data_IF_583224081784
#
_entry.id   IF_583224081784
#
_cell.length_a   1.000
_cell.length_b   1.000
_cell.length_c   1.000
_cell.angle_alpha   90.00
_cell.angle_beta   90.00
_cell.angle_gamma   90.00
#
_symmetry.space_group_name_H-M   'P 1'
#
loop_
_entity.id
_entity.type
_entity.pdbx_description
1 polymer ?
#
# COMPACT_ATOMS: atom_id res chain seq x y z
N UNK A 1 -1.94 7.84 24.04
CA UNK A 1 -2.59 8.81 23.46
C UNK A 1 -3.06 7.48 22.03
N UNK A 2 -3.81 6.73 22.06
CA UNK A 2 -3.31 5.56 21.26
C UNK A 2 -4.60 6.12 20.36
N UNK A 3 -4.81 7.23 19.57
CA UNK A 3 -5.67 7.56 18.36
C UNK A 3 -5.62 6.63 16.76
N UNK A 4 -6.06 5.87 17.40
CA UNK A 4 -5.75 4.74 15.76
C UNK A 4 -6.45 3.63 16.06
N UNK A 5 -7.04 2.66 14.74
CA UNK A 5 -7.43 1.64 15.09
C UNK A 5 -5.92 0.50 14.90
N UNK A 6 -6.16 -0.52 15.51
CA UNK A 6 -5.28 -1.42 15.66
C UNK A 6 -4.15 -1.82 14.69
N UNK A 7 -4.84 -1.84 13.60
CA UNK A 7 -4.29 -2.22 12.18
C UNK A 7 -3.67 -0.83 11.59
N UNK A 8 -3.51 0.35 12.14
CA UNK A 8 -3.00 1.43 11.31
C UNK A 8 -1.54 1.93 11.54
N UNK A 9 -1.04 2.07 10.70
CA UNK A 9 0.79 2.39 10.68
C UNK A 9 1.37 3.37 9.66
N UNK A 10 2.07 3.70 10.13
CA UNK A 10 3.65 4.35 9.31
C UNK A 10 4.52 3.52 8.77
N UNK A 11 4.71 3.43 7.85
CA UNK A 11 6.29 3.07 7.93
C UNK A 11 7.31 3.68 7.42
N UNK A 12 8.63 3.78 7.27
CA UNK A 12 9.84 4.10 7.71
C UNK A 12 10.77 3.21 6.81
N UNK A 13 10.60 2.23 6.74
CA UNK A 13 11.29 0.99 6.59
C UNK A 13 10.68 -0.12 5.04
N UNK A 14 11.26 -0.74 4.36
CA UNK A 14 10.58 -1.66 3.28
C UNK A 14 10.29 -2.45 4.18
N UNK A 15 11.24 -3.24 4.82
CA UNK A 15 11.05 -4.20 6.10
C UNK A 15 9.53 -4.31 6.39
N UNK A 16 9.33 -2.79 7.13
CA UNK A 16 8.26 -2.54 8.42
C UNK A 16 6.93 -2.84 7.30
N UNK A 17 7.27 -1.90 5.73
CA UNK A 17 6.31 -1.69 4.94
C UNK A 17 5.96 -3.39 4.48
N UNK A 18 6.44 -4.17 3.73
CA UNK A 18 6.41 -5.34 3.40
C UNK A 18 5.52 -6.23 4.51
N UNK A 19 6.01 -6.29 5.79
CA UNK A 19 5.65 -7.12 6.42
C UNK A 19 4.26 -6.32 7.26
N UNK A 20 4.17 -5.13 6.98
CA UNK A 20 2.77 -4.50 7.75
C UNK A 20 1.66 -4.63 7.03
N UNK A 21 1.94 -4.02 5.46
CA UNK A 21 0.80 -4.05 4.47
C UNK A 21 0.40 -5.14 4.12
N UNK A 22 1.29 -6.38 4.04
CA UNK A 22 0.68 -7.75 4.12
C UNK A 22 -0.05 -8.50 5.35
N UNK A 23 -0.10 -7.89 6.28
CA UNK A 23 -0.84 -8.09 7.78
C UNK A 23 -1.92 -7.15 7.76
N UNK A 24 -1.83 -6.08 7.04
CA UNK A 24 -3.07 -5.48 7.02
C UNK A 24 -3.95 -5.49 5.89
N UNK A 25 -3.47 -5.61 5.18
CA UNK A 25 -4.36 -5.86 3.55
C UNK A 25 -5.11 -7.41 4.11
N UNK A 26 -4.35 -8.10 4.56
CA UNK A 26 -4.92 -9.42 4.47
C UNK A 26 -6.42 -9.62 5.46
N UNK A 27 -6.25 -8.69 6.35
CA UNK A 27 -6.95 -8.42 7.61
C UNK A 27 -8.73 -7.60 6.82
N UNK A 28 -8.41 -6.59 6.58
CA UNK A 28 -9.37 -5.51 5.77
C UNK A 28 -9.12 -5.12 4.49
N UNK A 29 -9.72 -3.85 3.73
CA UNK A 29 -9.48 -3.56 2.83
C UNK A 29 -8.61 -2.31 3.10
N UNK A 30 -7.44 -1.91 2.57
CA UNK A 30 -6.74 -0.49 3.20
C UNK A 30 -7.03 0.77 2.03
N UNK A 31 -6.15 2.21 2.85
CA UNK A 31 -6.15 3.42 2.24
C UNK A 31 -5.01 3.33 2.52
N UNK A 32 -4.15 3.42 1.38
CA UNK A 32 -2.51 3.60 1.53
C UNK A 32 -2.02 5.23 0.82
N UNK A 33 -1.51 6.05 1.41
CA UNK A 33 -0.85 7.28 1.29
C UNK A 33 0.39 7.68 1.93
N UNK A 34 0.75 8.56 0.69
CA UNK A 34 2.28 9.33 1.15
C UNK A 34 1.97 10.10 2.33
N UNK A 35 2.70 10.57 3.22
CA UNK A 35 2.40 11.74 4.35
C UNK A 35 3.30 12.88 4.03
N UNK A 36 2.75 13.35 2.92
CA UNK A 36 3.60 14.53 2.12
C UNK A 36 2.36 15.02 1.40
N UNK A 37 1.95 16.40 1.41
CA UNK A 37 0.61 16.72 0.05
C UNK A 37 0.86 16.52 -0.99
N UNK A 38 -0.60 15.76 -1.36
CA UNK A 38 -0.96 14.59 -2.65
C UNK A 38 -1.76 15.40 -2.66
N UNK A 39 -2.31 16.25 -4.29
CA UNK A 39 -3.74 16.47 -4.59
C UNK A 39 -4.01 15.26 -5.05
N UNK A 40 -4.51 13.76 -4.61
CA UNK A 40 -4.98 12.83 -4.65
C UNK A 40 -4.18 11.78 -5.04
N UNK A 41 -2.81 12.04 -5.93
CA UNK A 41 -1.78 11.34 -6.02
C UNK A 41 -1.36 10.04 -5.31
N UNK A 42 -1.05 9.33 -5.58
CA UNK A 42 -0.43 8.32 -4.61
C UNK A 42 -0.84 7.79 -3.61
N UNK A 43 -2.16 8.07 -3.48
CA UNK A 43 -3.95 7.62 -2.91
C UNK A 43 -3.85 6.19 -3.30
N UNK A 44 -3.57 5.44 -2.93
CA UNK A 44 -4.36 4.09 -3.27
C UNK A 44 -5.79 3.60 -2.38
N UNK A 45 -6.58 3.14 -2.55
CA UNK A 45 -7.80 1.85 -2.57
C UNK A 45 -7.21 0.90 -2.45
N UNK A 46 -7.05 0.00 -1.71
CA UNK A 46 -7.00 -1.39 -1.92
C UNK A 46 -7.74 -2.31 -1.38
N UNK A 47 -7.86 -3.37 -2.01
CA UNK A 47 -8.76 -4.44 -2.02
C UNK A 47 -8.48 -5.95 -2.65
N UNK A 48 -8.33 -6.83 -1.72
CA UNK A 48 -8.00 -8.51 -2.10
C UNK A 48 -9.11 -8.32 -3.36
N UNK A 49 -9.03 -8.66 -4.63
CA UNK A 49 -9.76 -9.19 -5.51
C UNK A 49 -10.08 -10.77 -5.24
N UNK A 50 -9.86 -11.46 -4.59
CA UNK A 50 -10.56 -12.74 -3.69
C UNK A 50 -11.09 -12.57 -3.01
N UNK A 51 -11.55 -11.86 -2.09
CA UNK A 51 -12.29 -11.22 -0.79
C UNK A 51 -11.94 -11.99 0.21
N UNK A 52 -10.83 -13.25 0.27
CA UNK A 52 -10.34 -13.75 1.25
C UNK A 52 -9.93 -12.96 2.40
N UNK A 53 -10.48 -12.21 3.23
CA UNK A 53 -9.99 -11.67 4.68
C UNK A 53 -9.85 -12.43 5.68
N UNK A 54 -9.32 -12.35 6.48
CA UNK A 54 -8.58 -13.27 8.13
C UNK A 54 -9.73 -12.83 8.59
N UNK A 55 -10.57 -13.29 9.90
CA UNK A 55 -11.36 -13.04 10.49
C UNK A 55 -10.65 -12.13 11.61
N UNK A 56 -9.70 -12.40 11.82
CA UNK A 56 -8.61 -11.96 12.78
C UNK A 56 -7.69 -11.43 12.95
N UNK A 57 -6.88 -9.86 13.13
CA UNK A 57 -5.93 -8.92 12.57
C UNK A 57 -4.81 -9.80 12.94
N UNK A 58 -4.11 -9.97 12.06
CA UNK A 58 -2.86 -11.17 12.11
C UNK A 58 -2.89 -12.83 11.79
N UNK A 59 -4.00 -13.46 11.57
CA UNK A 59 -4.66 -14.56 11.40
C UNK A 59 -3.86 -15.28 10.30
N UNK A 60 -3.38 -13.99 9.22
CA UNK A 60 -2.89 -14.74 8.15
C UNK A 60 -1.58 -13.53 7.50
N UNK A 61 -1.07 -13.82 6.44
CA UNK A 61 -0.03 -12.47 5.63
C UNK A 61 -0.24 -12.64 4.43
N UNK A 62 -0.45 -11.57 3.36
CA UNK A 62 -0.57 -12.23 1.75
C UNK A 62 0.80 -12.78 1.45
N UNK A 63 0.60 -13.62 0.83
CA UNK A 63 1.50 -13.97 -0.66
C UNK A 63 1.78 -13.06 -1.71
N UNK A 64 2.92 -12.89 -2.02
CA UNK A 64 3.40 -11.68 -3.28
C UNK A 64 2.53 -12.19 -4.16
N UNK A 65 1.98 -13.27 -4.77
CA UNK A 65 1.20 -13.76 -6.13
C UNK A 65 -0.15 -13.47 -6.02
N UNK A 66 -0.38 -12.91 -4.81
CA UNK A 66 -2.13 -12.16 -4.48
C UNK A 66 -2.26 -11.13 -4.90
N UNK A 67 -3.46 -10.83 -5.94
CA UNK A 67 -3.64 -10.17 -6.35
C UNK A 67 -4.72 -8.52 -5.81
N UNK A 68 -4.38 -7.62 -6.04
CA UNK A 68 -4.91 -6.43 -5.42
C UNK A 68 -5.99 -5.81 -6.53
N UNK A 69 -7.04 -5.38 -6.39
CA UNK A 69 -7.74 -4.29 -6.84
C UNK A 69 -7.23 -3.08 -6.30
N UNK A 70 -6.66 -2.16 -7.38
CA UNK A 70 -6.35 -0.85 -7.19
C UNK A 70 -6.95 0.42 -7.35
N UNK A 71 -7.83 1.24 -6.44
CA UNK A 71 -7.70 2.97 -7.12
C UNK A 71 -7.49 3.69 -6.62
N UNK A 72 -6.82 4.45 -7.77
CA UNK A 72 -6.31 6.00 -7.26
C UNK A 72 -7.19 7.14 -6.96
N UNK A 73 -6.81 7.71 -5.93
CA UNK A 73 -7.72 8.52 -5.50
C UNK A 73 -8.27 10.10 -6.57
N UNK A 74 -7.04 10.36 -7.02
CA UNK A 74 -6.96 11.78 -8.17
C UNK A 74 -7.69 11.91 -9.26
N UNK A 75 -7.97 10.18 -9.99
CA UNK A 75 -9.02 10.12 -11.33
C UNK A 75 -9.99 8.58 -11.38
N UNK A 76 -9.83 8.07 -10.14
CA UNK A 76 -10.44 7.13 -9.89
C UNK A 76 -10.56 5.82 -10.53
N UNK A 77 -8.77 5.61 -11.36
CA UNK A 77 -8.52 4.53 -12.03
C UNK A 77 -8.12 3.41 -11.57
N UNK A 78 -8.76 2.61 -12.13
CA UNK A 78 -8.55 1.25 -11.83
C UNK A 78 -7.65 -0.04 -12.18
N UNK A 79 -6.59 -0.19 -11.23
CA UNK A 79 -5.42 -1.14 -11.73
C UNK A 79 -5.33 -2.48 -11.00
N UNK A 80 -5.27 -3.02 -11.48
CA UNK A 80 -4.88 -4.79 -11.10
C UNK A 80 -3.73 -5.04 -11.16
N UNK A 81 -2.82 -5.01 -9.46
CA UNK A 81 -1.56 -5.65 -9.30
C UNK A 81 -1.20 -7.03 -8.54
N UNK A 82 -0.22 -7.79 -8.66
CA UNK A 82 -0.39 -8.61 -7.52
C UNK A 82 0.52 -8.15 -6.48
N UNK A 83 0.63 -8.28 -5.14
CA UNK A 83 0.60 -7.92 -3.77
C UNK A 83 2.27 -7.53 -3.63
N UNK A 84 3.07 -8.50 -4.50
CA UNK A 84 4.81 -8.38 -5.23
C UNK A 84 5.11 -6.67 -5.85
N UNK A 85 4.05 -6.70 -6.94
CA UNK A 85 4.02 -5.33 -7.86
C UNK A 85 3.86 -4.06 -6.97
N UNK A 86 3.06 -4.48 -6.08
CA UNK A 86 2.68 -3.14 -5.93
C UNK A 86 3.38 -2.54 -4.32
N UNK A 87 3.77 -3.68 -3.73
CA UNK A 87 5.21 -3.44 -2.95
C UNK A 87 6.33 -2.62 -3.23
N UNK A 88 6.47 -3.22 -4.48
CA UNK A 88 7.64 -3.45 -5.49
C UNK A 88 7.27 -1.11 -6.05
N UNK A 89 6.69 -1.31 -6.53
CA UNK A 89 5.93 0.06 -7.08
C UNK A 89 5.77 1.52 -5.48
N UNK A 90 5.96 0.53 -4.05
CA UNK A 90 5.67 1.73 -3.37
C UNK A 90 7.23 1.85 -2.71
N UNK A 91 7.95 1.13 -3.06
CA UNK A 91 9.47 1.13 -2.74
C UNK A 91 10.59 1.72 -3.90
N UNK A 92 10.24 1.05 -4.95
CA UNK A 92 10.92 1.42 -5.96
C UNK A 92 10.56 1.89 -7.13
N UNK A 93 8.98 1.95 -7.30
CA UNK A 93 8.78 2.99 -8.14
C UNK A 93 8.21 1.80 -9.81
N UNK A 94 7.49 2.63 -10.21
CA UNK A 94 7.32 1.59 -11.77
C UNK A 94 8.42 1.85 -13.04
N UNK A 95 9.78 2.16 -12.78
CA UNK A 95 10.29 1.75 -13.51
C UNK A 95 10.81 0.76 -13.28
N UNK A 96 11.26 -0.08 -11.74
CA UNK A 96 11.49 -1.09 -11.28
C UNK A 96 10.67 -1.97 -12.27
N UNK A 97 11.91 -3.58 -12.54
CA UNK A 97 11.37 -4.15 -13.50
C UNK A 97 10.78 -5.59 -12.71
N UNK A 98 10.82 -5.29 -11.32
CA UNK A 98 9.56 -6.46 -10.78
C UNK A 98 7.94 -5.68 -10.41
N UNK A 99 8.03 -4.19 -10.62
CA UNK A 99 6.76 -3.27 -10.23
C UNK A 99 5.60 -3.32 -10.99
N UNK A 100 5.89 -4.76 -12.43
CA UNK A 100 4.90 -4.69 -13.50
C UNK A 100 4.86 -3.21 -14.12
N UNK A 101 3.25 -3.45 -15.39
CA UNK A 101 3.51 -2.32 -15.75
C UNK A 101 1.94 -1.25 -15.50
N UNK A 102 2.42 -0.01 -14.81
CA UNK A 102 1.62 0.88 -13.99
C UNK A 102 0.77 1.91 -15.28
N UNK A 103 -0.47 2.63 -14.91
CA UNK A 103 -0.84 3.38 -15.85
C UNK A 103 -0.87 4.55 -14.91
N UNK A 104 -0.75 4.65 -13.48
CA UNK A 104 -0.57 5.96 -12.81
C UNK A 104 0.35 6.29 -12.68
N UNK A 105 0.50 7.72 -13.19
CA UNK A 105 1.26 9.32 -13.44
C UNK A 105 2.08 9.24 -11.67
N UNK A 106 1.56 8.69 -11.16
CA UNK A 106 2.82 8.99 -9.36
C UNK A 106 3.95 8.20 -9.70
N UNK A 107 5.11 8.24 -9.31
CA UNK A 107 6.34 8.00 -9.35
C UNK A 107 6.19 7.00 -8.01
N UNK A 108 6.09 6.48 -7.03
CA UNK A 108 5.44 5.33 -6.42
C UNK A 108 6.08 5.83 -4.86
N UNK A 109 7.52 4.88 -5.15
CA UNK A 109 8.72 5.15 -4.10
C UNK A 109 8.64 6.10 -2.93
N UNK A 110 7.29 5.69 -2.26
CA UNK A 110 6.96 6.49 -1.00
C UNK A 110 8.34 6.64 0.38
N UNK A 111 8.94 5.81 0.34
CA UNK A 111 10.06 5.73 1.01
C UNK A 111 11.62 6.34 1.02
N UNK A 112 11.63 7.34 -0.42
CA UNK A 112 12.95 7.59 -0.53
C UNK A 112 13.08 9.56 -0.17
N UNK A 113 14.45 9.21 -0.02
CA UNK A 113 15.10 10.09 0.79
C UNK A 113 14.93 10.00 2.18
N UNK A 114 14.65 8.65 2.62
CA UNK A 114 14.37 8.47 4.34
C UNK A 114 13.62 9.37 4.93
N UNK A 115 13.37 8.88 6.29
CA UNK A 115 12.54 9.99 7.17
C UNK A 115 12.85 11.36 7.31
N UNK A 116 14.20 11.55 7.55
CA UNK A 116 14.55 13.16 7.40
C UNK A 116 14.13 14.06 6.31
N UNK A 117 13.82 13.00 5.22
CA UNK A 117 13.62 14.26 3.82
C UNK A 117 11.92 13.71 3.72
N UNK A 118 11.14 13.04 4.74
CA UNK A 118 9.63 12.85 5.04
C UNK A 118 9.54 11.80 3.72
N UNK A 119 10.46 10.70 3.59
CA UNK A 119 9.82 9.25 2.94
C UNK A 119 8.65 8.56 4.37
N UNK A 120 7.65 8.30 4.27
CA UNK A 120 7.01 7.58 4.74
C UNK A 120 5.68 6.75 3.94
N UNK A 121 5.02 5.78 4.24
CA UNK A 121 3.84 5.47 3.89
C UNK A 121 3.24 4.99 5.08
N UNK A 122 1.92 5.59 4.84
CA UNK A 122 0.70 5.57 5.55
C UNK A 122 -0.56 4.63 5.22
N UNK A 123 -0.23 3.62 6.11
CA UNK A 123 -1.54 2.30 5.79
C UNK A 123 -2.79 2.57 6.95
N UNK A 124 -4.27 2.62 7.06
CA UNK A 124 -5.28 3.28 7.25
C UNK A 124 -6.02 1.86 6.99
N UNK A 125 -7.23 1.35 8.07
CA UNK A 125 -8.07 0.64 6.91
C UNK A 125 -9.46 1.40 6.34
N UNK A 126 -9.64 1.15 5.26
CA UNK A 126 -10.78 1.88 4.46
C UNK A 126 -11.76 1.52 5.30
N UNK A 127 -12.98 2.44 5.90
CA UNK A 127 -14.29 2.03 6.56
C UNK A 127 -15.20 2.29 5.64
#
# INVERSE_FOLDING_TARGET
>A
LNCGLEDTYAYYSEEDLIAGFKKTCAFQPRVIKQNRGSAGEGIWLCWLCSGKYCKNYGDRLLEDNEWLKLMEMNDNHMEYHTVGEFLEFCVNGPTSAKAGNWMSTFPGKYLEGGKEAGGQLVDQRLL
#
